data_IF_913275864245
#
_entry.id   IF_913275864245
#
_cell.length_a   1.000
_cell.length_b   1.000
_cell.length_c   1.000
_cell.angle_alpha   90.00
_cell.angle_beta   90.00
_cell.angle_gamma   90.00
#
_symmetry.space_group_name_H-M   'P 1'
#
loop_
_entity.id
_entity.type
_entity.pdbx_description
1 polymer ?
#
# COMPACT_ATOMS: atom_id res chain seq x y z
N UNK A 1 5.94 -17.15 -8.23
CA UNK A 1 5.39 -16.73 -7.22
C UNK A 1 5.15 -15.10 -6.87
N UNK A 2 3.73 -15.06 -6.76
CA UNK A 2 3.09 -13.52 -6.91
C UNK A 2 3.21 -13.24 -5.37
N UNK A 3 3.77 -11.87 -5.20
CA UNK A 3 3.06 -11.10 -4.16
C UNK A 3 2.36 -10.03 -4.18
N UNK A 4 1.80 -9.60 -2.98
CA UNK A 4 1.29 -8.60 -2.98
C UNK A 4 1.20 -6.70 -3.75
N UNK A 5 0.85 -6.50 -3.97
CA UNK A 5 0.72 -5.21 -4.43
C UNK A 5 0.82 -4.27 -3.19
N UNK A 6 1.98 -2.99 -3.22
CA UNK A 6 2.06 -1.88 -2.88
C UNK A 6 1.73 -0.50 -3.26
N UNK A 7 1.49 0.50 -2.30
CA UNK A 7 1.17 1.69 -2.63
C UNK A 7 2.66 2.22 -2.77
N UNK A 8 2.34 2.90 -4.55
CA UNK A 8 3.22 3.27 -4.99
C UNK A 8 4.30 4.51 -4.46
N UNK A 9 3.36 5.49 -3.45
CA UNK A 9 3.54 6.91 -2.44
C UNK A 9 3.86 6.26 -1.13
N UNK A 10 3.20 5.43 -0.30
CA UNK A 10 3.74 5.01 0.98
C UNK A 10 4.71 3.59 1.23
N UNK A 11 4.23 3.00 0.10
CA UNK A 11 4.82 1.89 0.33
C UNK A 11 4.07 0.97 1.21
N UNK A 12 3.11 1.12 1.77
CA UNK A 12 2.05 0.19 2.69
C UNK A 12 1.02 -0.41 1.98
N UNK A 13 0.50 -1.75 2.17
CA UNK A 13 0.09 -2.56 1.73
C UNK A 13 -1.44 -2.14 1.76
N UNK A 14 -2.45 -2.97 0.94
CA UNK A 14 -3.91 -2.14 0.79
C UNK A 14 -4.45 -3.42 1.38
N UNK A 15 -3.73 -4.43 2.01
CA UNK A 15 -4.60 -5.03 3.10
C UNK A 15 -3.62 -6.01 3.73
N UNK A 16 -3.87 -6.89 5.06
CA UNK A 16 -3.13 -7.99 5.86
C UNK A 16 -3.00 -7.01 7.33
N UNK A 17 -3.71 -5.60 7.23
CA UNK A 17 -3.50 -4.70 8.84
C UNK A 17 -4.13 -5.79 9.77
N UNK A 18 -3.95 -6.50 10.37
CA UNK A 18 -3.67 -7.12 11.83
C UNK A 18 -4.08 -6.37 12.81
N UNK A 19 -5.25 -6.05 14.08
CA UNK A 19 -5.11 -5.51 14.88
C UNK A 19 -5.41 -6.56 15.98
N UNK A 20 -4.38 -6.84 17.12
CA UNK A 20 -4.55 -7.77 18.08
C UNK A 20 -5.93 -7.72 18.90
N UNK A 21 -6.73 -8.76 19.29
CA UNK A 21 -7.95 -8.80 20.33
C UNK A 21 -7.17 -7.98 21.46
N UNK A 22 -7.40 -7.07 22.47
CA UNK A 22 -7.00 -6.61 23.84
C UNK A 22 -6.92 -8.19 24.97
N UNK A 23 -5.83 -8.29 25.63
CA UNK A 23 -5.29 -9.66 26.09
C UNK A 23 -4.47 -9.26 26.97
N UNK A 24 -4.50 -9.10 28.09
CA UNK A 24 -3.22 -8.66 28.98
C UNK A 24 -1.50 -9.81 28.50
N UNK A 25 -1.53 -11.05 28.45
CA UNK A 25 -0.95 -11.76 27.26
C UNK A 25 -0.82 -11.95 26.41
N UNK A 26 -1.41 -10.84 25.03
CA UNK A 26 -0.82 -10.70 24.16
C UNK A 26 -0.23 -8.75 24.59
N UNK A 27 -0.28 -8.10 25.23
CA UNK A 27 0.46 -6.96 25.70
C UNK A 27 1.49 -7.10 26.27
N UNK A 28 1.96 -8.39 27.19
CA UNK A 28 3.00 -8.33 27.72
C UNK A 28 4.11 -9.25 26.46
N UNK A 29 3.77 -10.18 25.61
CA UNK A 29 4.48 -10.69 24.79
C UNK A 29 4.75 -9.35 23.62
N UNK A 30 3.99 -8.74 23.09
CA UNK A 30 4.32 -7.57 22.41
C UNK A 30 5.39 -6.53 23.12
N UNK A 31 5.33 -6.24 24.39
CA UNK A 31 5.83 -5.34 25.28
C UNK A 31 7.63 -6.03 24.92
N UNK A 32 7.53 -7.14 25.01
CA UNK A 32 9.10 -7.94 25.50
C UNK A 32 9.60 -7.95 24.14
N UNK A 33 8.77 -7.97 22.88
CA UNK A 33 9.54 -8.40 21.66
C UNK A 33 9.92 -6.81 21.05
N UNK A 34 9.29 -6.09 21.85
CA UNK A 34 9.07 -4.62 20.86
C UNK A 34 10.81 -4.14 21.71
N UNK A 35 10.94 -4.78 23.14
CA UNK A 35 11.99 -4.52 23.65
C UNK A 35 13.44 -4.98 23.22
N UNK A 36 13.15 -6.65 22.85
CA UNK A 36 14.05 -6.95 22.24
C UNK A 36 14.85 -6.49 21.02
N UNK A 37 13.64 -5.84 19.82
CA UNK A 37 13.56 -5.04 18.86
C UNK A 37 14.38 -4.20 19.19
N UNK A 38 14.06 -3.18 20.10
CA UNK A 38 14.88 -1.84 20.37
C UNK A 38 16.26 -2.03 21.04
N UNK A 39 16.42 -3.13 21.73
CA UNK A 39 18.48 -3.31 22.06
C UNK A 39 18.45 -3.64 20.63
N UNK A 40 18.27 -4.28 19.58
CA UNK A 40 19.02 -5.08 18.60
C UNK A 40 19.29 -4.04 17.35
N UNK A 41 18.68 -3.06 17.39
CA UNK A 41 18.86 -1.42 16.94
C UNK A 41 19.63 -1.00 17.31
N UNK A 42 19.57 -0.91 18.46
CA UNK A 42 20.34 0.19 19.49
C UNK A 42 21.72 -0.53 19.23
N UNK A 43 22.35 -1.65 19.12
CA UNK A 43 23.47 -2.93 19.28
C UNK A 43 23.92 -2.62 17.87
N UNK A 44 22.71 -1.67 16.45
CA UNK A 44 23.40 -1.77 15.22
C UNK A 44 23.05 -3.03 14.18
N UNK A 45 22.39 -4.35 14.72
CA UNK A 45 22.03 -5.38 14.22
C UNK A 45 20.71 -5.61 13.91
N UNK A 46 20.87 -6.39 12.63
CA UNK A 46 19.55 -6.24 12.15
C UNK A 46 18.46 -7.54 13.06
N UNK A 47 17.59 -6.61 12.42
CA UNK A 47 16.42 -7.09 13.84
C UNK A 47 15.78 -8.50 13.20
N UNK A 48 15.97 -8.83 11.55
CA UNK A 48 16.27 -10.44 11.27
C UNK A 48 16.70 -11.26 12.33
N UNK A 49 18.00 -11.05 13.18
CA UNK A 49 18.94 -11.87 13.53
C UNK A 49 18.67 -11.82 14.93
N UNK A 50 17.26 -11.14 15.53
CA UNK A 50 16.70 -11.35 16.92
C UNK A 50 16.35 -12.64 17.02
N UNK A 51 17.06 -13.53 17.94
CA UNK A 51 16.60 -14.76 18.38
C UNK A 51 14.63 -14.66 18.52
N UNK A 52 14.21 -15.68 17.70
CA UNK A 52 12.61 -15.91 18.09
C UNK A 52 12.93 -17.10 19.18
N UNK A 53 12.65 -17.03 20.63
CA UNK A 53 12.95 -18.09 21.66
C UNK A 53 12.00 -18.93 21.93
N UNK A 54 11.29 -19.37 20.58
CA UNK A 54 10.13 -20.29 20.41
C UNK A 54 8.89 -19.81 20.88
N UNK A 55 8.90 -18.51 20.79
CA UNK A 55 7.55 -17.43 20.97
C UNK A 55 7.40 -17.52 19.65
N UNK A 56 5.91 -17.39 19.54
CA UNK A 56 5.49 -16.83 18.51
C UNK A 56 5.53 -15.97 18.33
N UNK A 57 5.69 -15.58 16.62
CA UNK A 57 6.13 -14.09 15.88
C UNK A 57 4.59 -13.12 16.54
N UNK A 58 4.87 -11.90 17.26
CA UNK A 58 3.76 -10.82 17.29
C UNK A 58 3.87 -10.28 15.62
N UNK A 59 2.42 -10.49 14.88
CA UNK A 59 2.39 -10.26 13.53
C UNK A 59 0.95 -9.24 13.45
N UNK A 60 0.65 -8.57 14.69
CA UNK A 60 -0.17 -6.99 14.65
C UNK A 60 -0.21 -6.37 15.14
N UNK A 61 -0.79 -5.19 15.06
CA UNK A 61 -0.60 -3.85 15.87
C UNK A 61 -1.14 -4.28 17.23
N UNK A 62 -0.71 -3.13 17.77
CA UNK A 62 -1.24 -2.84 19.13
C UNK A 62 -2.46 -1.86 19.36
N UNK A 63 -3.95 -2.69 19.99
CA UNK A 63 -5.03 -2.11 20.05
C UNK A 63 -5.36 -0.95 21.16
N UNK A 64 -4.08 -0.31 21.42
CA UNK A 64 -4.24 0.37 22.42
C UNK A 64 -3.42 1.86 21.28
N UNK A 65 -3.03 1.51 20.44
CA UNK A 65 -2.04 3.14 19.42
C UNK A 65 -3.57 2.53 18.11
N UNK A 66 -3.59 1.59 17.39
CA UNK A 66 -4.26 1.50 15.80
C UNK A 66 -5.85 1.17 16.41
N UNK A 67 -6.57 1.19 15.87
CA UNK A 67 -8.24 0.83 16.02
C UNK A 67 -8.44 0.68 14.40
N UNK A 68 -9.68 0.26 14.18
CA UNK A 68 -9.86 -0.24 12.73
C UNK A 68 -10.25 1.06 11.98
N UNK A 69 -10.39 2.25 12.83
CA UNK A 69 -10.43 3.28 12.31
C UNK A 69 -9.44 3.80 11.03
N UNK A 70 -8.42 3.72 12.18
CA UNK A 70 -6.98 3.83 11.90
C UNK A 70 -6.45 3.39 10.50
N UNK A 71 -6.78 2.32 10.31
CA UNK A 71 -6.33 2.13 8.77
C UNK A 71 -7.21 1.27 8.12
N UNK A 72 -8.60 1.45 8.12
CA UNK A 72 -9.69 1.15 7.18
C UNK A 72 -9.52 2.07 5.77
N UNK A 73 -8.83 3.07 6.05
CA UNK A 73 -8.18 4.23 4.76
C UNK A 73 -7.21 3.45 3.93
N UNK A 74 -6.58 2.38 4.38
CA UNK A 74 -5.68 1.22 3.75
C UNK A 74 -6.26 0.11 2.68
N UNK A 75 -7.39 -0.15 2.78
CA UNK A 75 -8.04 -1.13 2.31
C UNK A 75 -8.59 -0.06 0.47
N UNK A 76 -8.76 0.74 0.70
CA UNK A 76 -9.31 1.45 -0.26
C UNK A 76 -7.83 1.71 -1.46
N UNK A 77 -8.08 1.03 -2.59
CA UNK A 77 -7.39 1.15 -3.67
C UNK A 77 -7.50 1.90 -4.59
N UNK A 78 -6.56 2.96 -5.44
CA UNK A 78 -6.89 3.71 -6.90
C UNK A 78 -5.40 3.01 -7.52
N UNK A 79 -5.94 3.66 -8.93
CA UNK A 79 -4.58 2.91 -9.96
C UNK A 79 -4.44 4.46 -10.80
N UNK A 80 -2.95 4.79 -11.14
CA UNK A 80 -2.77 5.42 -12.54
C UNK A 80 -3.03 4.46 -13.49
N UNK A 81 -3.27 4.18 -14.39
CA UNK A 81 -3.25 3.12 -15.94
C UNK A 81 -3.06 3.92 -16.69
N UNK A 82 -2.68 2.97 -18.07
CA UNK A 82 -2.12 3.58 -19.66
C UNK A 82 -3.35 2.92 -20.37
N UNK A 83 -4.43 3.68 -21.16
CA UNK A 83 -4.92 3.13 -22.06
C UNK A 83 -4.54 3.50 -23.69
N UNK A 84 -3.57 2.37 -24.07
CA UNK A 84 -3.22 2.46 -25.88
C UNK A 84 -4.11 2.18 -26.75
N UNK A 85 -5.27 1.87 -26.11
CA UNK A 85 -6.25 1.44 -27.44
C UNK A 85 -7.58 2.99 -26.91
N UNK A 86 -7.34 4.17 -26.48
CA UNK A 86 -7.72 5.23 -26.16
C UNK A 86 -7.32 5.89 -27.68
N UNK A 87 -8.59 6.28 -28.81
CA UNK A 87 -8.09 7.34 -29.69
C UNK A 87 -7.34 8.34 -28.78
N UNK A 88 -6.65 9.49 -29.49
CA UNK A 88 -5.08 10.30 -29.57
C UNK A 88 -5.90 11.37 -28.70
N UNK A 89 -5.14 11.69 -26.78
CA UNK A 89 -5.72 12.90 -26.32
C UNK A 89 -6.36 12.30 -25.15
N UNK A 90 -6.92 13.02 -24.30
CA UNK A 90 -7.62 12.80 -22.90
C UNK A 90 -7.93 11.71 -23.12
N UNK A 91 -8.10 10.60 -21.74
CA UNK A 91 -7.81 9.18 -21.94
C UNK A 91 -6.96 8.28 -21.97
N UNK A 92 -5.87 8.86 -22.42
CA UNK A 92 -4.76 7.14 -22.79
C UNK A 92 -3.98 6.96 -21.53
N UNK A 93 -3.83 8.19 -20.41
CA UNK A 93 -3.83 7.71 -19.09
C UNK A 93 -4.89 7.86 -17.93
N UNK A 94 -5.37 7.14 -17.03
CA UNK A 94 -6.67 7.45 -16.36
C UNK A 94 -5.71 7.27 -14.87
N UNK A 95 -7.08 7.99 -13.90
CA UNK A 95 -6.63 7.59 -12.56
C UNK A 95 -8.06 7.10 -12.49
N UNK A 96 -8.10 5.72 -11.94
CA UNK A 96 -9.39 4.95 -11.32
C UNK A 96 -10.28 6.03 -10.70
N UNK A 97 -11.53 5.02 -10.08
CA UNK A 97 -12.52 5.32 -9.09
C UNK A 97 -11.76 4.58 -8.09
N UNK A 98 -12.40 4.72 -6.67
CA UNK A 98 -11.93 3.53 -5.61
C UNK A 98 -12.17 2.19 -5.91
N UNK A 99 -11.43 1.64 -5.65
CA UNK A 99 -11.42 -0.07 -5.52
C UNK A 99 -11.09 -0.65 -4.57
N UNK A 100 -10.15 -2.24 -4.68
CA UNK A 100 -10.11 -2.69 -3.41
C UNK A 100 -8.49 -3.59 -4.01
N UNK A 101 -7.66 -4.19 -2.60
CA UNK A 101 -6.89 -5.41 -3.22
C UNK A 101 -8.06 -6.68 -3.61
N UNK A 102 -7.44 -7.26 -4.52
CA UNK A 102 -8.38 -8.73 -5.04
C UNK A 102 -7.44 -9.66 -4.30
N UNK A 103 -6.02 -10.16 -4.77
CA UNK A 103 -5.22 -11.09 -4.50
C UNK A 103 -4.15 -10.81 -5.25
N UNK A 104 -3.37 -11.63 -5.16
CA UNK A 104 -2.15 -12.46 -5.72
C UNK A 104 -1.46 -10.71 -6.85
N UNK A 105 -1.20 -9.25 -6.34
CA UNK A 105 -1.03 -8.05 -6.97
C UNK A 105 -1.83 -7.58 -8.03
N UNK A 106 -3.03 -7.76 -7.91
CA UNK A 106 -4.49 -7.34 -8.43
C UNK A 106 -4.99 -6.66 -7.37
N UNK A 107 -6.19 -5.47 -8.13
CA UNK A 107 -6.70 -4.94 -7.84
C UNK A 107 -8.01 -5.31 -8.34
N UNK A 108 -8.79 -5.02 -8.34
CA UNK A 108 -10.39 -4.77 -8.70
C UNK A 108 -11.09 -3.44 -8.72
N UNK A 109 -11.34 -2.67 -9.49
CA UNK A 109 -11.87 -1.34 -9.53
C UNK A 109 -13.82 -1.64 -9.79
N UNK A 110 -14.65 -0.87 -9.21
CA UNK A 110 -15.90 -1.02 -9.76
C UNK A 110 -15.70 -0.35 -11.14
N UNK A 111 -16.32 -1.11 -12.21
CA UNK A 111 -17.04 -0.70 -13.33
C UNK A 111 -17.98 0.61 -13.05
N UNK A 112 -18.18 1.82 -13.95
CA UNK A 112 -19.32 2.19 -13.55
C UNK A 112 -20.70 1.95 -13.25
N UNK A 113 -21.71 2.94 -13.45
CA UNK A 113 -22.68 3.08 -12.65
C UNK A 113 -23.89 2.23 -13.07
N UNK A 114 -23.70 1.45 -14.60
CA UNK A 114 -24.73 0.89 -15.41
C UNK A 114 -24.61 -0.48 -15.57
N UNK A 115 -23.93 -1.06 -14.28
CA UNK A 115 -23.12 -2.48 -14.03
C UNK A 115 -24.25 -3.58 -13.87
N UNK A 116 -24.26 -4.75 -13.67
CA UNK A 116 -25.05 -5.88 -13.38
C UNK A 116 -24.37 -6.63 -12.68
N UNK A 117 -25.24 -6.93 -11.50
CA UNK A 117 -24.48 -7.70 -10.30
C UNK A 117 -24.20 -9.08 -10.46
N UNK A 118 -22.74 -9.01 -9.88
CA UNK A 118 -21.50 -10.07 -10.48
C UNK A 118 -20.86 -9.84 -11.59
N UNK A 119 -20.82 -8.98 -12.50
CA UNK A 119 -20.11 -8.77 -13.66
C UNK A 119 -18.98 -7.54 -13.42
N UNK A 120 -19.24 -6.99 -12.64
CA UNK A 120 -18.69 -5.07 -12.77
C UNK A 120 -17.74 -4.48 -12.13
N UNK A 121 -16.40 -5.51 -12.52
CA UNK A 121 -15.21 -5.12 -11.94
C UNK A 121 -13.93 -5.27 -12.98
N UNK A 122 -13.50 -4.12 -13.35
CA UNK A 122 -12.17 -4.77 -13.99
C UNK A 122 -10.96 -4.79 -13.11
N UNK A 123 -10.40 -6.01 -13.16
CA UNK A 123 -9.05 -6.35 -12.26
C UNK A 123 -8.00 -5.78 -12.90
N UNK A 124 -7.06 -5.02 -12.09
CA UNK A 124 -5.76 -4.76 -13.08
C UNK A 124 -4.56 -5.38 -12.32
N UNK A 125 -3.58 -6.26 -12.90
CA UNK A 125 -2.38 -6.47 -12.53
C UNK A 125 -1.26 -5.19 -12.60
N UNK A 126 -1.32 -5.01 -10.80
CA UNK A 126 -0.51 -4.01 -10.33
C UNK A 126 1.01 -4.13 -10.94
N UNK A 127 1.86 -3.09 -11.16
CA UNK A 127 3.45 -2.92 -11.89
C UNK A 127 3.64 -4.24 -12.90
N UNK A 128 2.77 -5.05 -13.55
CA UNK A 128 3.34 -5.90 -14.28
C UNK A 128 2.73 -5.76 -15.56
N UNK A 129 2.75 -6.56 -16.77
CA UNK A 129 2.46 -6.51 -18.17
C UNK A 129 0.92 -6.07 -18.33
N UNK A 130 0.58 -6.27 -17.79
CA UNK A 130 -1.44 -6.69 -17.70
C UNK A 130 -1.83 -7.89 -18.26
N UNK A 131 -3.02 -7.31 -18.22
CA UNK A 131 -3.94 -8.63 -19.22
C UNK A 131 -4.04 -8.22 -20.68
N UNK A 132 -4.92 -9.69 -21.13
CA UNK A 132 -5.17 -8.91 -22.72
C UNK A 132 -6.56 -7.85 -22.61
N UNK A 133 -6.99 -8.24 -21.80
CA UNK A 133 -8.74 -7.24 -21.14
C UNK A 133 -8.14 -5.74 -20.74
N UNK A 134 -7.38 -5.90 -20.02
CA UNK A 134 -6.37 -5.00 -19.34
C UNK A 134 -5.13 -4.24 -19.77
N UNK A 135 -4.45 -3.91 -20.95
CA UNK A 135 -3.53 -3.17 -21.29
C UNK A 135 -2.70 -2.45 -20.22
N UNK A 136 -1.15 -3.43 -19.77
CA UNK A 136 0.09 -2.89 -19.38
C UNK A 136 -0.07 -3.07 -18.11
N UNK A 137 0.74 -2.44 -17.20
CA UNK A 137 0.95 -2.11 -15.26
C UNK A 137 -0.28 -0.97 -15.24
N UNK A 138 -1.05 -1.24 -14.22
CA UNK A 138 -1.60 -0.05 -13.64
C UNK A 138 -0.65 0.20 -12.19
N UNK A 139 -0.48 1.16 -11.88
CA UNK A 139 0.45 1.68 -10.54
C UNK A 139 -0.29 2.31 -9.23
N UNK A 140 -0.50 1.51 -8.60
CA UNK A 140 -1.77 1.32 -7.31
C UNK A 140 -1.19 2.39 -5.94
N UNK A 141 -1.93 3.09 -5.66
CA UNK A 141 -1.92 3.83 -4.25
C UNK A 141 -3.12 4.59 -3.78
N UNK A 142 -3.03 4.34 -2.73
CA UNK A 142 -4.33 5.18 -1.67
C UNK A 142 -4.26 6.45 -1.85
N UNK A 143 -5.82 6.93 -1.80
CA UNK A 143 -6.38 8.14 -2.39
C UNK A 143 -5.78 9.47 -1.21
N UNK A 144 -5.37 9.35 -0.47
CA UNK A 144 -4.94 10.23 0.60
C UNK A 144 -3.33 10.72 -0.07
N UNK A 145 -2.66 9.86 -0.15
CA UNK A 145 -1.01 9.36 -0.56
C UNK A 145 -1.10 10.02 -1.74
N UNK A 146 -1.73 10.46 -2.92
CA UNK A 146 -2.04 10.52 -4.33
C UNK A 146 -2.59 11.98 -3.93
N UNK A 147 -3.76 12.27 -3.20
CA UNK A 147 -3.86 13.99 -2.81
C UNK A 147 -2.00 14.88 -2.38
N UNK A 148 -1.84 14.11 -1.38
CA UNK A 148 -0.22 14.32 -0.78
C UNK A 148 0.84 14.78 -2.17
N UNK A 149 0.36 14.00 -2.74
CA UNK A 149 1.85 13.83 -4.06
C UNK A 149 1.59 15.33 -4.81
N UNK A 150 0.10 15.23 -5.30
CA UNK A 150 -0.52 16.26 -6.20
C UNK A 150 -0.27 17.75 -5.22
N UNK A 151 -0.40 17.76 -4.03
CA UNK A 151 -0.06 18.81 -3.57
C UNK A 151 1.67 19.68 -3.08
N UNK A 152 2.09 18.35 -3.04
CA UNK A 152 3.76 18.95 -3.06
C UNK A 152 4.35 19.31 -4.91
N UNK A 153 3.64 18.75 -5.75
CA UNK A 153 3.71 18.75 -7.06
C UNK A 153 3.21 19.95 -8.21
N UNK A 154 2.07 20.31 -7.02
CA UNK A 154 1.28 21.88 -7.75
C UNK A 154 0.90 22.48 -7.04
N UNK A 155 1.48 22.63 -5.23
CA UNK A 155 0.77 23.33 -4.24
C UNK A 155 -0.49 23.35 -3.61
N UNK A 156 -1.26 22.74 -4.61
CA UNK A 156 -2.60 22.07 -4.41
C UNK A 156 -3.03 20.61 -4.48
N UNK A 157 -4.40 20.39 -4.25
CA UNK A 157 -4.95 18.70 -4.48
C UNK A 157 -6.26 18.59 -5.80
N UNK A 158 -5.30 19.59 -6.50
CA UNK A 158 -6.39 19.75 -7.87
C UNK A 158 -4.94 19.02 -8.96
N UNK A 159 -5.52 17.64 -9.21
CA UNK A 159 -4.53 16.56 -9.73
C UNK A 159 -4.25 17.28 -11.39
N UNK A 160 -5.46 18.25 -11.65
CA UNK A 160 -5.36 18.56 -13.37
C UNK A 160 -3.99 18.74 -13.77
N UNK A 161 -3.63 19.63 -13.14
CA UNK A 161 -2.52 20.20 -13.30
C UNK A 161 -0.95 19.50 -13.07
N UNK A 162 -1.33 18.10 -12.82
CA UNK A 162 -0.44 16.85 -12.57
C UNK A 162 -0.28 16.77 -14.06
N UNK A 163 0.83 15.96 -15.12
CA UNK A 163 1.06 15.63 -16.13
C UNK A 163 1.32 13.77 -15.27
N UNK A 164 -0.34 13.38 -15.95
CA UNK A 164 -0.22 12.29 -15.70
C UNK A 164 0.25 11.37 -16.56
N UNK A 165 1.03 11.31 -17.66
CA UNK A 165 1.76 10.69 -18.77
C UNK A 165 3.19 10.40 -18.20
N UNK A 166 3.97 12.01 -17.57
CA UNK A 166 5.16 11.89 -16.97
C UNK A 166 5.07 11.00 -15.83
N UNK A 167 4.35 11.22 -14.81
CA UNK A 167 4.11 10.58 -13.81
C UNK A 167 4.04 9.10 -14.08
N UNK A 168 2.85 8.32 -15.25
CA UNK A 168 2.69 7.21 -14.68
C UNK A 168 4.23 6.30 -15.48
N UNK A 169 4.78 7.00 -16.90
CA UNK A 169 5.96 6.52 -17.09
C UNK A 169 7.27 6.43 -15.93
N UNK A 170 7.05 7.81 -15.50
CA UNK A 170 8.04 7.49 -13.98
C UNK A 170 8.11 6.07 -13.10
N UNK A 171 6.71 6.39 -12.66
CA UNK A 171 6.42 5.09 -11.62
C UNK A 171 6.43 3.72 -12.43
N UNK A 172 6.22 3.64 -13.82
CA UNK A 172 6.67 2.17 -14.58
C UNK A 172 8.12 1.75 -14.54
N UNK A 173 8.88 2.94 -14.77
CA UNK A 173 10.15 3.01 -14.65
C UNK A 173 10.85 2.55 -13.37
N UNK A 174 10.03 3.21 -12.55
CA UNK A 174 10.85 2.74 -10.51
C UNK A 174 10.20 1.48 -10.57
N UNK A 175 9.80 0.35 -11.36
CA UNK A 175 8.39 -0.67 -10.66
C UNK A 175 10.19 -1.80 -10.03
N UNK A 176 9.63 -2.33 -9.10
CA UNK A 176 10.61 -3.36 -8.43
C UNK A 176 10.85 -4.46 -9.38
N UNK A 177 11.58 -5.55 -9.20
CA UNK A 177 11.47 -6.26 -10.28
C UNK A 177 10.63 -7.83 -9.79
N UNK A 178 10.45 -7.42 -8.63
CA UNK A 178 9.14 -8.41 -8.35
C UNK A 178 7.53 -7.69 -8.19
N UNK A 179 7.56 -6.69 -9.19
CA UNK A 179 6.07 -6.10 -9.26
C UNK A 179 5.44 -6.24 -8.41
N UNK A 180 6.35 -5.18 -7.39
CA UNK A 180 4.63 -5.15 -5.95
C UNK A 180 4.92 -3.90 -5.57
N UNK A 181 6.19 -3.05 -5.93
CA UNK A 181 6.44 -1.46 -5.40
C UNK A 181 7.12 -1.11 -6.46
N UNK A 182 7.52 0.61 -6.24
CA UNK A 182 8.47 1.31 -6.47
C UNK A 182 9.98 0.94 -6.26
N UNK A 183 11.24 1.05 -6.75
CA UNK A 183 12.29 1.26 -5.99
C UNK A 183 12.96 2.56 -5.62
N UNK A 184 11.94 2.79 -4.15
CA UNK A 184 11.96 4.07 -3.87
C UNK A 184 11.97 3.54 -2.36
N UNK A 185 12.79 4.79 -1.46
CA UNK A 185 12.93 4.23 -0.04
C UNK A 185 11.90 4.56 0.51
N UNK A 186 11.25 3.47 0.78
CA UNK A 186 10.08 3.55 1.88
C UNK A 186 10.27 3.71 3.70
N UNK A 187 11.40 4.04 3.79
CA UNK A 187 11.68 3.59 5.45
C UNK A 187 11.98 2.06 5.83
N UNK A 188 12.88 1.60 6.34
CA UNK A 188 13.10 0.40 7.02
C UNK A 188 12.33 -0.70 7.66
N UNK A 189 10.99 0.33 8.14
CA UNK A 189 9.63 -0.62 8.50
C UNK A 189 8.76 -1.07 7.68
N UNK A 190 8.64 -0.30 6.75
CA UNK A 190 8.11 -0.16 5.23
C UNK A 190 8.12 -1.19 4.54
N UNK A 191 9.76 -1.15 4.32
CA UNK A 191 10.69 -2.21 3.48
C UNK A 191 10.99 -3.60 3.81
N UNK A 192 10.60 -3.94 5.11
CA UNK A 192 10.95 -4.80 6.47
C UNK A 192 8.90 -5.66 5.82
N UNK A 193 8.20 -5.07 5.98
CA UNK A 193 6.35 -5.36 5.99
C UNK A 193 6.59 -5.84 4.59
N UNK A 194 7.49 -5.01 3.54
CA UNK A 194 6.67 -5.56 2.43
C UNK A 194 7.44 -7.48 2.03
N UNK A 195 6.94 -8.07 1.88
CA UNK A 195 7.24 -9.49 1.11
C UNK A 195 5.96 -10.40 0.79
N UNK A 196 6.17 -11.61 0.67
CA UNK A 196 4.94 -12.24 -0.25
C UNK A 196 3.50 -12.04 0.51
N UNK A 197 3.15 -11.40 1.70
CA UNK A 197 2.41 -10.80 2.40
C UNK A 197 2.24 -9.86 2.71
N UNK A 198 1.78 -8.69 3.03
CA UNK A 198 2.40 -7.51 4.27
C UNK A 198 2.26 -8.29 5.61
N UNK A 199 3.41 -7.84 6.39
CA UNK A 199 3.64 -8.23 7.46
C UNK A 199 3.13 -6.98 8.50
N UNK A 200 1.88 -7.01 9.67
CA UNK A 200 2.31 -5.70 10.49
C UNK A 200 3.82 -5.99 11.63
N UNK A 201 4.41 -5.05 11.76
CA UNK A 201 5.95 -4.81 12.34
C UNK A 201 5.12 -4.54 14.04
N UNK A 202 5.21 -4.77 14.69
CA UNK A 202 4.79 -4.44 16.15
C UNK A 202 5.80 -3.48 16.48
N UNK A 203 5.64 -1.97 17.08
CA UNK A 203 6.19 -0.63 17.44
C UNK A 203 6.53 0.21 16.31
N UNK A 204 5.87 -0.66 14.61
CA UNK A 204 5.78 0.50 13.87
C UNK A 204 4.61 0.79 13.24
N UNK A 205 3.78 0.96 14.77
CA UNK A 205 1.73 1.19 14.26
C UNK A 205 2.02 2.58 13.46
N UNK A 206 2.72 3.36 13.56
CA UNK A 206 2.88 4.80 12.88
C UNK A 206 2.91 4.55 11.49
N UNK A 207 3.35 4.23 10.81
CA UNK A 207 3.44 3.77 9.45
C UNK A 207 1.94 3.45 8.62
N UNK A 208 1.00 2.62 9.76
CA UNK A 208 -0.29 2.54 9.27
C UNK A 208 -1.22 3.46 9.55
N UNK A 209 -1.15 4.84 10.27
CA UNK A 209 -2.01 5.89 10.38
C UNK A 209 -2.56 6.73 9.22
N UNK A 210 -3.81 6.75 8.82
CA UNK A 210 -3.49 8.46 8.13
C UNK A 210 -2.95 9.51 7.55
N UNK A 211 -2.02 9.49 7.02
CA UNK A 211 -1.27 10.89 6.99
C UNK A 211 -1.98 11.94 7.05
N UNK A 212 -3.37 11.85 6.23
CA UNK A 212 -4.12 13.38 6.38
C UNK A 212 -5.31 13.37 7.79
N UNK A 213 -5.18 12.45 8.47
CA UNK A 213 -5.97 12.25 9.31
C UNK A 213 -5.23 13.54 10.45
N UNK A 214 -4.32 13.60 10.81
CA UNK A 214 -3.37 14.36 11.99
C UNK A 214 -3.22 15.89 11.37
N UNK A 215 -3.76 16.56 10.09
CA UNK A 215 -3.97 17.74 9.67
C UNK A 215 -5.74 18.54 9.54
N UNK A 216 -6.21 17.74 10.26
CA UNK A 216 -7.56 18.34 10.24
C UNK A 216 -7.77 19.29 11.50
N UNK A 217 -7.84 20.51 11.73
CA UNK A 217 -7.15 21.71 12.01
C UNK A 217 -8.73 22.74 11.88
#
# INVERSE_FOLDING_TARGET
MAYDCYCAICGVGFCGMLIETPSETGTERRRRWIEKRSQALQAGQSIDQVPQDGEEPVRSYDPKIVGWENVAWLYKAYCLGFNPKAASGKGKTFVSGPGYYADVGEIAIKSGTDAVPGQDRNVYTCYGSGTDDTPGPVIPFHGCCFDILTRVLTGSTDSTAVDMKVLYNVMTELSNESSSALRLNYGDDIRRAQGRYWECIPGAEASSHDPVASFSY
#
